data_IF_555921622013
#
_entry.id   IF_555921622013
#
_cell.length_a   1.000
_cell.length_b   1.000
_cell.length_c   1.000
_cell.angle_alpha   90.00
_cell.angle_beta   90.00
_cell.angle_gamma   90.00
#
_symmetry.space_group_name_H-M   'P 1'
#
loop_
_entity.id
_entity.type
_entity.pdbx_description
1 polymer ?
#
# COMPACT_ATOMS: atom_id res chain seq x y z
N UNK A 1 -38.30 32.59 13.49
CA UNK A 1 -38.21 31.30 13.47
C UNK A 1 -37.14 30.98 12.86
N UNK A 2 -35.59 30.81 12.89
CA UNK A 2 -34.67 30.33 11.95
C UNK A 2 -34.46 29.54 11.95
N UNK A 3 -34.72 28.40 10.26
CA UNK A 3 -34.70 27.12 9.93
C UNK A 3 -33.07 27.10 9.70
N UNK A 4 -32.69 26.01 11.19
CA UNK A 4 -31.38 25.84 10.98
C UNK A 4 -31.34 24.51 9.45
N UNK A 5 -30.60 24.97 8.27
CA UNK A 5 -30.40 24.03 7.14
C UNK A 5 -29.21 23.22 8.00
N UNK A 6 -29.57 21.82 8.05
CA UNK A 6 -28.98 20.76 8.55
C UNK A 6 -27.91 20.28 7.06
N UNK A 7 -26.42 20.41 7.12
CA UNK A 7 -26.09 19.89 5.89
C UNK A 7 -26.42 18.68 5.48
N UNK A 8 -26.55 18.56 4.16
CA UNK A 8 -27.08 17.42 3.70
C UNK A 8 -25.76 16.38 3.82
N UNK A 9 -25.95 15.16 4.71
CA UNK A 9 -25.01 14.54 5.17
C UNK A 9 -24.58 13.02 3.30
N UNK A 10 -24.28 13.84 2.60
CA UNK A 10 -23.82 13.29 1.57
C UNK A 10 -22.68 12.12 1.80
N UNK A 11 -22.40 11.53 2.92
CA UNK A 11 -22.44 9.76 3.12
C UNK A 11 -22.85 8.91 1.84
N UNK A 12 -22.09 9.75 0.92
CA UNK A 12 -22.58 8.45 -0.48
C UNK A 12 -21.43 7.39 -0.51
N UNK A 13 -22.41 6.64 -0.16
CA UNK A 13 -21.73 4.99 -0.25
C UNK A 13 -20.98 4.37 -0.89
N UNK A 14 -19.36 4.30 -0.51
CA UNK A 14 -17.83 4.34 -0.86
C UNK A 14 -18.81 2.61 -1.74
N UNK A 15 -18.34 2.83 -3.05
CA UNK A 15 -18.08 1.95 -4.28
C UNK A 15 -16.98 1.63 -4.47
N UNK A 16 -16.63 0.27 -4.56
CA UNK A 16 -15.23 -0.20 -4.94
C UNK A 16 -15.13 -0.22 -6.47
N UNK A 17 -16.35 0.09 -7.38
CA UNK A 17 -16.34 -0.19 -8.68
C UNK A 17 -16.05 1.76 -9.13
N UNK A 18 -16.39 2.49 -8.41
CA UNK A 18 -16.01 3.66 -8.43
C UNK A 18 -13.96 3.97 -8.39
N UNK A 19 -13.78 3.24 -7.95
CA UNK A 19 -11.89 3.56 -7.60
C UNK A 19 -11.44 3.21 -8.48
N UNK A 20 -10.44 4.27 -9.08
CA UNK A 20 -9.93 4.34 -10.48
C UNK A 20 -8.00 3.94 -10.07
N UNK A 21 -7.58 2.87 -10.56
CA UNK A 21 -6.61 2.80 -10.54
C UNK A 21 -5.35 3.63 -11.65
N UNK A 22 -4.39 3.90 -11.24
CA UNK A 22 -3.91 4.97 -11.98
C UNK A 22 -1.96 5.02 -11.51
N UNK A 23 -1.38 5.16 -12.37
CA UNK A 23 0.19 5.28 -11.80
C UNK A 23 0.65 6.52 -11.12
N UNK A 24 1.24 6.63 -10.28
CA UNK A 24 1.13 7.10 -9.10
C UNK A 24 1.95 8.45 -9.94
N UNK A 25 1.76 9.80 -9.67
CA UNK A 25 2.69 10.95 -10.05
C UNK A 25 3.05 11.95 -8.50
N UNK A 26 4.04 12.49 -8.92
CA UNK A 26 4.89 13.83 -7.90
C UNK A 26 3.59 14.44 -7.74
N UNK A 27 2.93 14.92 -7.83
CA UNK A 27 2.15 16.03 -7.34
C UNK A 27 1.12 15.19 -6.30
N UNK A 28 0.84 13.56 -6.09
CA UNK A 28 0.02 13.11 -5.25
C UNK A 28 0.89 12.98 -4.22
N UNK A 29 1.55 13.63 -3.96
CA UNK A 29 3.10 13.77 -2.22
C UNK A 29 1.87 14.27 -1.58
N UNK A 30 1.37 15.12 -1.70
CA UNK A 30 0.76 15.55 -0.62
C UNK A 30 0.06 14.76 -0.05
N UNK A 31 -1.53 14.24 -0.94
CA UNK A 31 -2.23 13.55 -0.46
C UNK A 31 -1.92 12.09 -0.01
N UNK A 32 -0.34 11.29 -0.79
CA UNK A 32 0.08 10.24 0.31
C UNK A 32 0.61 10.62 1.21
N UNK A 33 1.04 11.76 1.87
CA UNK A 33 1.84 12.21 2.87
C UNK A 33 0.61 11.84 3.80
N UNK A 34 -0.53 12.76 3.66
CA UNK A 34 -1.78 12.56 4.24
C UNK A 34 -1.97 11.34 5.08
N UNK A 35 -2.24 10.54 3.49
CA UNK A 35 -2.73 8.64 3.93
C UNK A 35 -1.60 8.33 4.53
N UNK A 36 -0.29 8.27 4.48
CA UNK A 36 1.32 8.14 5.56
C UNK A 36 1.31 8.52 6.62
N UNK A 37 0.61 9.75 7.39
CA UNK A 37 0.77 10.07 8.90
C UNK A 37 -0.74 9.50 9.21
N UNK A 38 -1.67 8.52 8.72
CA UNK A 38 -2.74 7.96 9.09
C UNK A 38 -2.23 6.70 10.48
N UNK A 39 -3.07 6.56 11.67
CA UNK A 39 -2.61 5.60 12.71
C UNK A 39 -2.67 4.40 12.09
N UNK A 40 -3.75 3.92 11.19
CA UNK A 40 -4.02 2.51 10.70
C UNK A 40 -2.47 2.20 9.92
N UNK A 41 -2.50 2.73 8.69
CA UNK A 41 -1.27 2.87 7.59
C UNK A 41 -0.02 2.76 8.51
N UNK A 42 0.06 3.77 9.75
CA UNK A 42 1.36 3.63 10.15
C UNK A 42 1.95 2.74 11.04
N UNK A 43 0.79 1.86 11.55
CA UNK A 43 0.37 0.82 12.48
C UNK A 43 1.04 -0.60 11.61
N UNK A 44 0.35 -0.99 10.39
CA UNK A 44 0.97 -1.60 9.72
C UNK A 44 1.96 -1.69 8.47
N UNK A 45 2.92 -0.39 8.60
CA UNK A 45 4.04 -0.16 8.06
C UNK A 45 5.14 0.18 8.81
N UNK A 46 6.46 0.22 8.15
CA UNK A 46 7.01 0.95 8.57
C UNK A 46 7.61 2.91 8.90
N UNK A 47 6.01 3.06 8.07
CA UNK A 47 6.20 4.60 8.25
C UNK A 47 6.33 5.36 9.74
N UNK A 48 6.69 6.43 9.71
CA UNK A 48 7.21 7.69 11.39
C UNK A 48 6.10 7.85 11.42
N UNK A 49 5.36 8.85 12.56
CA UNK A 49 4.67 9.89 12.40
C UNK A 49 5.69 11.16 12.32
N UNK A 50 4.72 12.33 11.51
CA UNK A 50 4.81 13.29 10.94
C UNK A 50 5.64 12.99 10.00
N UNK A 51 5.55 12.21 9.19
CA UNK A 51 5.94 12.36 7.61
C UNK A 51 5.94 13.56 6.82
N UNK A 52 6.97 14.18 6.48
CA UNK A 52 6.75 15.27 5.48
C UNK A 52 6.53 15.35 4.08
N UNK A 53 6.04 16.19 3.40
CA UNK A 53 5.18 16.02 1.33
C UNK A 53 6.30 16.15 1.52
N UNK A 54 7.60 16.81 1.75
CA UNK A 54 9.08 16.54 1.01
C UNK A 54 9.89 15.72 1.05
N UNK A 55 9.89 14.80 2.36
CA UNK A 55 10.07 13.20 2.27
C UNK A 55 9.51 11.99 1.46
N UNK A 56 8.12 12.39 1.47
CA UNK A 56 7.23 11.58 0.15
C UNK A 56 7.88 11.41 -1.48
N UNK A 57 7.73 13.11 -1.71
CA UNK A 57 7.96 13.50 -3.09
C UNK A 57 9.74 13.09 -3.14
N UNK A 58 10.60 13.09 -2.62
CA UNK A 58 11.63 12.72 -2.87
C UNK A 58 11.71 10.90 -3.02
N UNK A 59 11.09 10.20 -1.90
CA UNK A 59 11.42 8.99 -1.86
C UNK A 59 10.08 8.54 -3.65
N UNK A 60 9.33 9.44 -3.87
CA UNK A 60 8.89 9.08 -5.20
C UNK A 60 10.01 9.68 -6.70
N UNK A 61 10.40 10.45 -6.59
CA UNK A 61 11.49 10.83 -7.15
C UNK A 61 12.82 9.90 -7.50
N UNK A 62 12.86 9.11 -6.23
CA UNK A 62 14.16 8.21 -6.19
C UNK A 62 13.82 6.96 -6.94
N UNK A 63 12.12 7.22 -7.43
CA UNK A 63 11.61 5.41 -8.06
C UNK A 63 13.05 5.07 -9.38
N UNK A 64 13.20 4.19 -9.36
CA UNK A 64 13.95 3.22 -10.58
C UNK A 64 13.14 3.33 -11.87
N UNK A 65 13.67 3.45 -13.02
CA UNK A 65 12.34 3.17 -13.90
C UNK A 65 11.74 1.69 -14.56
N UNK A 66 12.18 1.11 -13.82
CA UNK A 66 11.65 0.11 -13.89
C UNK A 66 10.46 -0.25 -12.44
N UNK A 67 10.90 0.25 -11.79
CA UNK A 67 9.20 0.65 -10.52
C UNK A 67 7.73 0.56 -10.92
N UNK A 68 7.35 0.14 -10.12
CA UNK A 68 5.54 0.09 -10.55
C UNK A 68 5.34 0.84 -9.54
N UNK A 69 4.54 1.91 -9.47
CA UNK A 69 4.00 2.72 -8.43
C UNK A 69 2.57 3.10 -9.13
N UNK A 70 1.30 2.52 -8.14
CA UNK A 70 -0.20 3.08 -8.59
C UNK A 70 -0.25 3.44 -7.18
N UNK A 71 -1.79 3.87 -7.39
CA UNK A 71 -2.57 4.62 -6.48
C UNK A 71 -4.12 4.29 -6.76
N UNK A 72 -4.66 4.40 -6.02
CA UNK A 72 -6.28 4.18 -5.78
C UNK A 72 -6.81 5.45 -5.34
N UNK A 73 -7.44 5.78 -6.78
CA UNK A 73 -8.59 7.12 -6.45
C UNK A 73 -9.95 7.19 -6.38
N UNK A 74 -10.85 7.59 -5.23
CA UNK A 74 -12.19 7.82 -5.26
C UNK A 74 -12.52 9.05 -5.17
N UNK A 75 -13.21 9.52 -6.40
CA UNK A 75 -13.77 10.85 -6.03
C UNK A 75 -12.88 11.98 -5.28
N UNK A 76 -11.62 11.67 -6.49
CA UNK A 76 -10.28 12.59 -5.72
C UNK A 76 -9.48 12.07 -4.98
N UNK A 77 -9.80 11.73 -4.05
CA UNK A 77 -9.54 10.85 -2.72
C UNK A 77 -8.24 9.60 -3.00
N UNK A 78 -6.84 9.97 -2.45
CA UNK A 78 -6.56 8.76 -2.69
C UNK A 78 -6.60 7.65 -2.07
N UNK A 79 -6.89 6.83 -1.83
CA UNK A 79 -7.53 5.77 -1.22
C UNK A 79 -6.72 4.67 -1.03
N UNK A 80 -5.61 4.18 -2.25
CA UNK A 80 -4.57 3.17 -1.79
C UNK A 80 -3.45 3.66 -2.53
N UNK A 81 -2.86 3.06 -1.98
CA UNK A 81 -1.11 3.20 -2.54
C UNK A 81 -0.40 1.30 -2.55
N UNK A 82 0.24 1.48 -4.03
CA UNK A 82 1.05 -0.01 -3.85
C UNK A 82 1.94 0.37 -5.00
N UNK A 83 2.93 -0.54 -5.14
CA UNK A 83 3.94 -0.81 -6.06
C UNK A 83 5.17 -1.77 -5.60
N UNK A 84 5.16 -1.75 -6.81
CA UNK A 84 6.26 -3.46 -7.11
C UNK A 84 7.89 -2.21 -7.54
N UNK A 85 8.72 -2.81 -6.41
CA UNK A 85 10.49 -2.47 -6.27
C UNK A 85 11.21 -3.21 -6.90
N UNK A 86 11.38 -3.11 -8.40
CA UNK A 86 12.39 -4.71 -9.10
C UNK A 86 13.92 -4.10 -8.44
N UNK A 87 14.32 -5.39 -8.36
CA UNK A 87 15.54 -5.39 -7.69
C UNK A 87 16.79 -5.52 -9.54
N UNK A 88 18.26 -4.90 -9.32
CA UNK A 88 18.91 -4.87 -9.98
C UNK A 88 19.80 -5.76 -10.00
N UNK A 89 20.31 -6.65 -11.28
CA UNK A 89 21.71 -7.51 -11.40
C UNK A 89 20.85 -8.91 -11.62
N UNK A 90 21.21 -9.72 -10.99
CA UNK A 90 20.99 -11.25 -11.00
C UNK A 90 19.82 -11.21 -10.47
N UNK A 91 19.44 -10.34 -9.66
CA UNK A 91 17.90 -10.26 -8.84
C UNK A 91 16.31 -9.43 -9.49
N UNK A 92 16.79 -9.15 -11.16
CA UNK A 92 16.38 -8.83 -11.86
C UNK A 92 14.93 -9.17 -11.94
N UNK A 93 14.30 -10.38 -11.60
CA UNK A 93 13.45 -10.82 -11.53
C UNK A 93 12.67 -11.16 -10.49
N UNK A 94 13.09 -10.05 -9.18
CA UNK A 94 12.51 -9.87 -8.05
C UNK A 94 11.96 -8.56 -8.13
N UNK A 95 10.89 -8.63 -7.14
CA UNK A 95 10.59 -7.05 -7.19
C UNK A 95 9.81 -7.01 -5.41
N UNK A 96 10.05 -6.47 -5.20
CA UNK A 96 9.78 -5.74 -3.52
C UNK A 96 8.14 -5.05 -3.47
N UNK A 97 7.25 -5.57 -3.34
CA UNK A 97 5.86 -5.23 -3.02
C UNK A 97 5.24 -4.10 -1.55
N UNK A 98 4.87 -3.22 -1.62
CA UNK A 98 4.44 -2.18 -0.95
C UNK A 98 2.87 -1.95 -0.83
N UNK A 99 2.72 -2.00 -0.35
CA UNK A 99 1.07 -1.56 -0.14
C UNK A 99 0.20 -1.19 1.22
N UNK A 100 -0.45 0.31 1.07
CA UNK A 100 -1.11 0.59 1.83
C UNK A 100 -2.59 1.17 1.36
N UNK A 101 -3.89 1.29 2.56
CA UNK A 101 -5.11 1.29 1.82
C UNK A 101 -5.01 2.26 3.70
N UNK A 102 -5.83 3.77 3.16
CA UNK A 102 -6.16 4.10 3.97
C UNK A 102 -7.23 3.90 4.63
N UNK A 103 -7.26 4.06 6.07
CA UNK A 103 -8.04 3.65 7.44
C UNK A 103 -9.77 3.75 6.55
N UNK A 104 -9.96 4.54 6.79
CA UNK A 104 -11.50 4.98 6.46
C UNK A 104 -11.89 3.66 5.39
N UNK A 105 -11.00 3.30 4.33
CA UNK A 105 -11.38 2.52 3.72
C UNK A 105 -11.09 1.06 3.34
N UNK A 106 -10.10 0.89 5.06
CA UNK A 106 -9.98 -0.52 5.65
C UNK A 106 -11.22 -1.55 5.50
N UNK A 107 -10.90 -2.52 4.85
CA UNK A 107 -12.02 -3.69 4.67
C UNK A 107 -12.87 -3.89 3.77
N UNK A 108 -13.29 -2.53 2.89
CA UNK A 108 -13.35 -2.71 1.97
C UNK A 108 -12.99 -3.17 0.29
N UNK A 109 -12.21 -4.12 0.63
CA UNK A 109 -11.41 -4.64 -0.37
C UNK A 109 -10.80 -3.87 -1.41
N UNK A 110 -10.34 -2.80 -1.49
CA UNK A 110 -9.58 -1.76 -1.89
C UNK A 110 -8.77 -2.31 -2.44
N UNK A 111 -7.60 -3.08 -0.88
CA UNK A 111 -6.75 -3.90 -0.93
C UNK A 111 -6.41 -4.94 -1.96
N UNK A 112 -7.77 -5.65 -2.06
CA UNK A 112 -7.58 -6.89 -2.75
C UNK A 112 -7.29 -6.54 -4.22
N UNK A 113 -8.35 -5.34 -4.50
CA UNK A 113 -8.33 -4.63 -5.86
C UNK A 113 -6.86 -3.93 -6.75
N UNK A 114 -6.18 -3.26 -6.06
CA UNK A 114 -4.82 -3.08 -6.14
C UNK A 114 -3.38 -3.78 -6.00
N UNK A 115 -4.09 -4.67 -5.27
CA UNK A 115 -3.18 -6.14 -5.12
C UNK A 115 -3.06 -6.80 -6.57
N UNK A 116 -4.03 -7.19 -6.79
CA UNK A 116 -4.45 -7.59 -8.15
C UNK A 116 -4.18 -7.37 -9.48
N UNK A 117 -4.36 -5.95 -9.95
CA UNK A 117 -3.84 -5.03 -10.85
C UNK A 117 -2.43 -4.83 -10.66
N UNK A 118 -1.98 -5.34 -9.61
CA UNK A 118 -0.26 -5.21 -9.26
C UNK A 118 0.27 -6.45 -10.21
N UNK A 119 -0.48 -7.36 -9.27
CA UNK A 119 -0.11 -9.27 -9.65
C UNK A 119 -0.21 -9.20 -11.44
N UNK A 120 -1.43 -9.01 -11.64
CA UNK A 120 -1.22 -9.15 -13.42
C UNK A 120 -0.16 -8.27 -14.20
N UNK A 121 0.27 -7.27 -13.60
CA UNK A 121 1.31 -6.37 -14.18
C UNK A 121 2.29 -6.87 -14.32
N UNK A 122 2.79 -7.65 -12.95
CA UNK A 122 3.81 -8.30 -12.73
C UNK A 122 4.07 -9.36 -13.54
N UNK A 123 3.19 -10.27 -13.77
CA UNK A 123 2.92 -11.76 -14.06
C UNK A 123 2.77 -11.39 -15.73
N UNK A 124 2.50 -10.24 -16.41
CA UNK A 124 1.99 -10.17 -17.63
C UNK A 124 2.75 -9.54 -18.52
N UNK A 125 3.46 -7.96 -17.99
CA UNK A 125 4.08 -7.43 -18.53
C UNK A 125 5.52 -6.84 -18.33
N UNK A 126 5.73 -7.50 -17.34
CA UNK A 126 7.12 -7.11 -16.42
C UNK A 126 8.26 -8.24 -16.40
N UNK A 127 7.36 -9.82 -16.62
CA UNK A 127 8.40 -10.82 -16.50
C UNK A 127 9.32 -11.19 -15.00
N UNK A 128 7.94 -10.46 -13.86
CA UNK A 128 8.38 -10.51 -12.73
C UNK A 128 8.20 -11.97 -12.24
N UNK A 129 9.37 -13.03 -11.63
CA UNK A 129 9.12 -14.06 -11.15
C UNK A 129 9.25 -14.49 -9.55
N UNK A 130 9.05 -13.55 -8.95
CA UNK A 130 9.24 -13.09 -7.72
C UNK A 130 8.63 -12.28 -7.13
N UNK A 131 7.96 -11.99 -6.22
CA UNK A 131 7.23 -11.13 -5.72
C UNK A 131 7.79 -11.29 -4.04
N UNK A 132 8.12 -10.64 -3.34
CA UNK A 132 8.49 -10.11 -1.93
C UNK A 132 8.00 -9.65 -1.37
N UNK A 133 7.54 -9.34 0.33
CA UNK A 133 6.82 -8.76 1.35
C UNK A 133 6.97 -8.72 2.43
N UNK A 134 7.61 -8.02 3.36
CA UNK A 134 7.73 -8.05 5.00
C UNK A 134 6.19 -7.23 5.61
N UNK A 135 5.41 -8.10 6.37
CA UNK A 135 4.47 -7.95 7.01
C UNK A 135 4.66 -8.41 8.65
N UNK A 136 3.98 -7.06 9.13
CA UNK A 136 4.29 -7.90 10.76
C UNK A 136 3.21 -8.89 11.53
N UNK A 137 3.72 -9.40 11.99
CA UNK A 137 3.09 -10.98 12.57
C UNK A 137 1.44 -10.84 13.05
N UNK A 138 1.79 -9.19 13.54
CA UNK A 138 -0.09 -9.06 14.14
C UNK A 138 -0.71 -8.71 12.80
N UNK A 139 -0.41 -8.10 11.74
CA UNK A 139 -1.34 -7.58 10.65
C UNK A 139 -1.75 -8.85 10.11
N UNK A 140 -2.74 -9.45 10.66
CA UNK A 140 -3.78 -10.86 10.35
C UNK A 140 -4.68 -10.25 9.17
N UNK A 141 -5.08 -9.14 8.66
CA UNK A 141 -5.83 -8.76 7.86
C UNK A 141 -4.88 -8.91 6.73
N UNK A 142 -3.91 -8.19 6.43
CA UNK A 142 -2.74 -8.43 5.18
C UNK A 142 -1.99 -9.08 5.25
N UNK A 143 -1.85 -10.20 6.42
CA UNK A 143 -1.39 -11.57 5.69
C UNK A 143 -2.53 -12.23 5.29
N UNK A 144 -3.57 -12.67 5.49
CA UNK A 144 -4.34 -13.10 4.92
C UNK A 144 -5.10 -12.29 3.30
N UNK A 145 -4.92 -11.40 2.94
CA UNK A 145 -5.15 -10.93 1.84
C UNK A 145 -3.76 -11.39 0.92
N UNK A 146 -2.35 -11.34 1.29
CA UNK A 146 -1.48 -12.20 0.75
C UNK A 146 -1.73 -13.84 0.35
N UNK A 147 -1.92 -14.16 1.61
CA UNK A 147 -2.20 -15.78 1.37
C UNK A 147 -3.06 -15.80 -0.03
N UNK A 148 -4.19 -15.24 0.28
CA UNK A 148 -5.32 -15.29 -0.94
C UNK A 148 -5.19 -14.90 -2.32
N UNK A 149 -3.29 -14.51 -2.47
CA UNK A 149 -2.83 -14.02 -3.64
C UNK A 149 -1.56 -14.94 -4.12
N UNK A 150 -1.42 -16.12 -3.12
CA UNK A 150 -0.10 -17.20 -3.18
C UNK A 150 0.83 -16.23 -2.78
N UNK A 151 0.77 -15.49 -1.89
CA UNK A 151 2.22 -15.45 -1.12
C UNK A 151 2.29 -16.40 0.15
N UNK A 152 3.35 -17.21 0.46
CA UNK A 152 3.84 -18.02 1.36
C UNK A 152 5.04 -17.30 2.20
N UNK A 153 4.61 -17.96 3.69
CA UNK A 153 6.09 -17.65 4.28
C UNK A 153 7.09 -18.37 4.14
N UNK A 154 8.40 -17.73 4.43
CA UNK A 154 9.66 -17.98 4.01
C UNK A 154 10.30 -17.95 5.40
N UNK A 155 9.55 -17.18 6.43
CA UNK A 155 10.74 -16.91 7.92
C UNK A 155 9.57 -15.64 8.54
N UNK A 156 10.79 -15.79 9.55
CA UNK A 156 9.98 -14.49 10.71
C UNK A 156 11.49 -13.72 11.29
N UNK A 157 11.52 -12.71 10.91
CA UNK A 157 12.44 -11.73 11.67
C UNK A 157 12.08 -11.44 13.26
N UNK A 158 12.91 -11.42 14.19
CA UNK A 158 12.90 -11.41 15.12
C UNK A 158 12.87 -9.67 15.84
N UNK A 159 12.25 -9.03 16.39
CA UNK A 159 12.94 -7.28 16.51
C UNK A 159 12.87 -6.89 15.20
N UNK A 160 12.19 -6.78 14.76
CA UNK A 160 12.30 -6.83 12.97
C UNK A 160 12.27 -5.09 13.11
N UNK A 161 11.46 -4.62 13.71
CA UNK A 161 11.15 -3.05 14.29
C UNK A 161 10.61 -2.87 15.03
N UNK A 162 10.80 -1.46 15.61
CA UNK A 162 10.27 -0.81 17.10
C UNK A 162 9.35 0.34 16.34
N UNK A 163 7.92 -0.42 17.33
CA UNK A 163 6.72 0.10 17.49
C UNK A 163 5.98 0.08 18.45
N UNK A 164 5.29 1.51 18.79
CA UNK A 164 4.71 1.58 20.24
C UNK A 164 4.96 1.50 21.48
N UNK A 165 6.82 1.70 21.33
CA UNK A 165 7.47 1.37 22.61
C UNK A 165 8.03 -0.05 22.80
N UNK A 166 7.88 -0.92 21.89
CA UNK A 166 8.21 -2.02 21.90
C UNK A 166 9.03 -2.80 20.49
N UNK A 167 9.98 -3.60 20.35
CA UNK A 167 9.89 -4.59 19.16
C UNK A 167 8.64 -5.38 18.81
N UNK A 168 8.55 -5.34 17.78
CA UNK A 168 7.41 -6.31 16.97
C UNK A 168 7.96 -7.19 15.14
N UNK A 169 7.93 -8.47 15.68
CA UNK A 169 8.26 -9.54 14.62
C UNK A 169 7.67 -9.32 13.27
N UNK A 170 8.47 -9.51 12.15
CA UNK A 170 7.58 -9.71 10.82
C UNK A 170 8.05 -11.00 9.88
N UNK A 171 7.09 -10.98 9.45
CA UNK A 171 6.79 -12.26 8.69
C UNK A 171 7.89 -11.92 7.16
N UNK A 172 8.55 -12.77 6.44
CA UNK A 172 9.39 -12.62 4.96
C UNK A 172 7.94 -13.72 4.44
N UNK A 173 7.24 -13.17 3.12
CA UNK A 173 6.42 -13.88 2.58
C UNK A 173 6.93 -13.22 0.65
N UNK A 174 6.53 -14.34 0.30
CA UNK A 174 6.95 -14.49 -1.22
C UNK A 174 6.06 -15.10 -1.97
N UNK A 175 5.54 -14.91 -2.99
CA UNK A 175 5.29 -15.18 -4.51
C UNK A 175 6.19 -15.32 -5.73
N UNK A 176 6.01 -16.58 -5.75
CA UNK A 176 6.42 -17.75 -6.92
C UNK A 176 5.43 -17.85 -8.16
N UNK A 177 5.84 -17.54 -9.28
CA UNK A 177 5.44 -18.01 -10.82
C UNK A 177 6.10 -18.43 -11.10
#
# INVERSE_FOLDING_TARGET
MQTVKFADNEDSQFSLNEVVLRAARLDDAEALTEMFNLPGVRHGTLRQPFQSVEKTRKSMENRGPNDIAIVGEWRGKIVANAGLFRRAGRQSHIADLVISVHDDFAGRAVGTYILAALIDTADNWHDIRRIELNVFTDNLPAIRLYEKFGFELEGTLRNDAYRDGKYVDAHVMARLR
#
